data_IF_483243401512
#
_entry.id   IF_483243401512
#
_cell.length_a   1.000
_cell.length_b   1.000
_cell.length_c   1.000
_cell.angle_alpha   90.00
_cell.angle_beta   90.00
_cell.angle_gamma   90.00
#
_symmetry.space_group_name_H-M   'P 1'
#
loop_
_entity.id
_entity.type
_entity.pdbx_description
1 polymer ?
#
# COMPACT_ATOMS: atom_id res chain seq x y z
N UNK A 1 11.14 1.45 -22.82
CA UNK A 1 10.24 2.48 -21.97
C UNK A 1 11.12 2.18 -20.71
N UNK A 2 11.29 2.79 -19.92
CA UNK A 2 12.16 2.50 -18.90
C UNK A 2 11.35 2.27 -17.37
N UNK A 3 12.23 0.97 -17.29
CA UNK A 3 11.20 0.24 -16.21
C UNK A 3 11.70 0.70 -15.14
N UNK A 4 10.30 1.23 -14.03
CA UNK A 4 10.45 2.14 -12.69
C UNK A 4 10.85 0.60 -12.28
N UNK A 5 12.19 0.77 -11.41
CA UNK A 5 12.81 -0.28 -10.72
C UNK A 5 12.34 -0.12 -9.34
N UNK A 6 11.81 1.26 -9.33
CA UNK A 6 11.37 1.65 -7.58
C UNK A 6 10.25 2.81 -7.30
N UNK A 7 8.93 2.51 -8.29
CA UNK A 7 7.61 2.59 -8.33
C UNK A 7 7.01 2.83 -6.57
N UNK A 8 6.55 3.84 -6.64
CA UNK A 8 5.97 4.51 -5.16
C UNK A 8 4.71 4.77 -5.72
N UNK A 9 3.63 4.07 -5.06
CA UNK A 9 2.22 4.43 -5.18
C UNK A 9 1.62 4.76 -3.98
N UNK A 10 0.88 6.14 -3.69
CA UNK A 10 0.29 7.12 -2.83
C UNK A 10 -0.97 6.72 -3.20
N UNK A 11 -2.17 6.68 -2.03
CA UNK A 11 -3.55 6.22 -2.02
C UNK A 11 -4.02 6.86 -1.38
N UNK A 12 -4.79 8.02 -1.40
CA UNK A 12 -5.34 8.78 -0.37
C UNK A 12 -7.19 8.12 -0.15
N UNK A 13 -7.23 8.12 1.08
CA UNK A 13 -8.37 7.48 1.22
C UNK A 13 -8.28 5.59 2.16
N UNK A 14 -8.20 5.56 3.05
CA UNK A 14 -8.36 3.89 3.34
C UNK A 14 -9.58 3.51 3.20
N UNK A 15 -10.12 3.49 2.76
CA UNK A 15 -11.71 3.00 2.15
C UNK A 15 -11.64 1.64 1.81
N UNK A 16 -12.99 1.00 1.21
CA UNK A 16 -12.34 -0.41 0.71
C UNK A 16 -12.05 -0.61 -0.82
N UNK A 17 -12.17 0.57 -1.38
CA UNK A 17 -11.66 1.09 -2.61
C UNK A 17 -9.97 1.41 -2.56
N UNK A 18 -9.78 2.24 -1.71
CA UNK A 18 -8.52 2.49 -1.74
C UNK A 18 -7.31 1.25 -1.39
N UNK A 19 -8.02 0.37 -0.11
CA UNK A 19 -7.17 -0.69 0.39
C UNK A 19 -7.33 -1.86 -0.55
N UNK A 20 -8.03 -1.77 -1.19
CA UNK A 20 -7.96 -3.38 -2.18
C UNK A 20 -7.17 -2.91 -3.40
N UNK A 21 -7.19 -1.60 -3.73
CA UNK A 21 -6.37 -1.22 -4.98
C UNK A 21 -4.66 -1.34 -4.00
N UNK A 22 -4.52 -0.78 -3.25
CA UNK A 22 -2.76 -1.06 -2.66
C UNK A 22 -2.93 -2.62 -2.51
N UNK A 23 -3.84 -3.66 -1.99
CA UNK A 23 -3.30 -4.91 -2.01
C UNK A 23 -3.25 -5.60 -2.95
N UNK A 24 -4.45 -4.69 -4.38
CA UNK A 24 -3.73 -5.53 -5.69
C UNK A 24 -2.63 -5.28 -6.66
N UNK A 25 -1.68 -3.38 -6.41
CA UNK A 25 -0.76 -3.28 -6.43
C UNK A 25 0.15 -3.81 -5.84
N UNK A 26 0.27 -4.26 -4.71
CA UNK A 26 1.49 -5.05 -3.94
C UNK A 26 1.61 -6.43 -4.42
N UNK A 27 0.12 -7.41 -4.50
CA UNK A 27 0.39 -8.19 -5.48
C UNK A 27 0.52 -8.85 -6.79
N UNK A 28 0.25 -8.01 -7.38
CA UNK A 28 0.69 -7.59 -9.00
C UNK A 28 2.44 -7.34 -9.04
N UNK A 29 2.89 -6.77 -7.97
CA UNK A 29 4.16 -6.15 -8.09
C UNK A 29 4.28 -4.53 -8.76
N UNK A 30 2.72 -3.98 -9.04
CA UNK A 30 3.10 -2.25 -9.54
C UNK A 30 3.81 -1.67 -8.99
N UNK A 31 3.85 -1.37 -7.23
CA UNK A 31 4.40 -0.81 -6.83
C UNK A 31 5.52 -1.70 -5.49
N UNK A 32 6.84 -1.17 -5.44
CA UNK A 32 7.57 -1.39 -4.56
C UNK A 32 7.34 -0.67 -3.19
N UNK A 33 6.93 0.52 -2.90
CA UNK A 33 6.45 0.71 -2.20
C UNK A 33 4.82 1.42 -1.87
N UNK A 34 3.99 1.51 -1.12
CA UNK A 34 2.62 2.16 -0.99
C UNK A 34 2.58 2.97 0.35
N UNK A 35 2.09 4.10 -0.29
CA UNK A 35 1.63 5.39 1.15
C UNK A 35 0.42 5.41 1.28
N UNK A 36 -0.19 4.68 2.27
CA UNK A 36 -1.11 5.15 2.38
C UNK A 36 -1.58 6.44 3.49
N UNK A 37 -3.02 6.83 3.19
CA UNK A 37 -3.41 8.25 3.89
C UNK A 37 -4.84 7.95 4.14
N UNK A 38 -5.36 8.06 5.41
CA UNK A 38 -6.73 8.81 5.94
C UNK A 38 -6.94 9.62 6.54
N UNK A 39 -7.77 10.11 6.39
CA UNK A 39 -7.96 11.31 8.15
C UNK A 39 -8.55 10.93 9.20
N UNK A 40 -8.83 8.97 9.29
CA UNK A 40 -8.94 8.19 10.38
C UNK A 40 -7.73 7.55 10.41
N UNK A 41 -6.64 8.02 11.27
CA UNK A 41 -5.75 7.42 11.72
C UNK A 41 -5.41 5.91 12.37
N UNK A 42 -6.93 5.68 12.87
CA UNK A 42 -6.99 4.62 13.82
C UNK A 42 -7.06 3.30 12.84
N UNK A 43 -8.27 3.86 11.57
CA UNK A 43 -8.36 2.46 10.25
C UNK A 43 -7.02 3.14 9.36
N UNK A 44 -5.91 4.03 8.90
CA UNK A 44 -4.83 3.83 8.74
C UNK A 44 -3.51 2.79 8.81
N UNK A 45 -3.34 3.08 10.14
CA UNK A 45 -2.89 2.36 10.54
C UNK A 45 -3.42 0.52 10.59
N UNK A 46 -4.43 0.58 11.56
CA UNK A 46 -4.81 -1.10 11.13
C UNK A 46 -4.82 -0.95 9.65
N UNK A 47 -5.09 -0.70 8.90
CA UNK A 47 -4.78 -1.33 7.13
C UNK A 47 -3.59 -0.95 6.89
N UNK A 48 -2.76 0.11 7.06
CA UNK A 48 -1.27 -0.58 7.05
C UNK A 48 -0.87 -1.90 7.87
N UNK A 49 -1.24 -2.26 8.92
CA UNK A 49 -0.75 -3.57 9.34
C UNK A 49 -1.56 -4.69 8.69
N UNK A 50 -2.45 -4.82 8.23
CA UNK A 50 -2.83 -5.63 8.05
C UNK A 50 -2.27 -5.69 6.19
N UNK A 51 -1.59 -5.03 5.43
CA UNK A 51 -1.09 -4.97 4.53
C UNK A 51 0.45 -5.28 4.71
N UNK A 52 0.83 -4.69 5.58
CA UNK A 52 2.39 -5.20 5.68
C UNK A 52 2.59 -6.83 6.15
N UNK A 53 1.47 -7.34 6.72
CA UNK A 53 1.27 -9.06 6.90
C UNK A 53 0.69 -9.07 5.85
N UNK A 54 0.55 -9.10 4.81
CA UNK A 54 0.21 -9.79 3.37
C UNK A 54 1.26 -9.27 2.93
N UNK A 55 1.99 -8.64 2.61
CA UNK A 55 3.23 -8.71 1.64
C UNK A 55 4.49 -9.63 2.50
N UNK A 56 4.29 -10.04 2.97
CA UNK A 56 4.95 -12.00 3.47
C UNK A 56 5.41 -12.56 2.12
N UNK A 57 3.84 -11.99 0.82
CA UNK A 57 3.63 -13.17 -0.15
C UNK A 57 3.56 -12.69 -1.12
N UNK A 58 3.68 -11.38 -1.50
CA UNK A 58 4.37 -10.32 -2.43
C UNK A 58 5.91 -10.27 -2.45
N UNK A 59 6.45 -9.47 -3.41
CA UNK A 59 7.92 -9.28 -3.39
C UNK A 59 8.37 -8.47 -2.24
N UNK A 60 9.58 -8.00 -1.84
CA UNK A 60 9.85 -6.78 -1.03
C UNK A 60 9.21 -5.96 -1.03
N UNK A 61 8.33 -5.05 -0.46
CA UNK A 61 6.88 -3.91 -0.59
C UNK A 61 7.43 -3.39 0.40
N UNK A 62 7.67 -2.08 0.74
CA UNK A 62 7.48 -1.39 1.98
C UNK A 62 6.03 -0.49 1.91
N UNK A 63 5.10 -0.66 3.06
CA UNK A 63 4.07 0.03 3.48
C UNK A 63 4.01 0.99 4.50
N UNK A 64 3.52 2.05 4.37
CA UNK A 64 3.30 3.35 5.08
C UNK A 64 2.51 4.18 5.33
N UNK A 65 2.24 4.55 6.69
CA UNK A 65 0.82 4.89 6.64
C UNK A 65 1.14 6.77 7.20
N UNK A 66 -0.15 7.41 6.82
CA UNK A 66 -0.30 8.74 7.99
C UNK A 66 -1.84 9.45 8.02
N UNK A 67 -2.00 10.58 8.35
CA UNK A 67 -3.06 11.36 8.54
C UNK A 67 -2.98 12.66 7.82
#
# INVERSE_FOLDING_TARGET
>A
MGVVENSKLAVVGAGSVGTSLAYAALIRGSARHVALYDINEAKVAAEVLDLAHGTQFTGVSEVVGSQ
#
